data_IF_906197919385
#
_entry.id   IF_906197919385
#
_cell.length_a   1.000
_cell.length_b   1.000
_cell.length_c   1.000
_cell.angle_alpha   90.00
_cell.angle_beta   90.00
_cell.angle_gamma   90.00
#
_symmetry.space_group_name_H-M   'P 1'
#
loop_
_entity.id
_entity.type
_entity.pdbx_description
1 polymer ?
#
# COMPACT_ATOMS: atom_id res chain seq x y z
N UNK A 1 -10.53 8.72 7.31
CA UNK A 1 -9.35 8.89 6.26
C UNK A 1 -8.92 7.44 7.43
N UNK A 2 -8.24 6.27 6.72
CA UNK A 2 -8.00 5.28 7.64
C UNK A 2 -6.60 5.29 7.65
N UNK A 3 -6.52 3.90 8.21
CA UNK A 3 -4.81 3.46 7.93
C UNK A 3 -4.37 2.09 7.78
N UNK A 4 -3.47 1.79 7.37
CA UNK A 4 -2.98 0.07 6.93
C UNK A 4 -1.72 -0.17 8.00
N UNK A 5 -0.56 1.15 8.24
CA UNK A 5 -0.22 0.73 9.85
C UNK A 5 -0.64 0.09 11.03
N UNK A 6 -0.20 -0.67 11.61
CA UNK A 6 -0.35 -1.49 12.66
C UNK A 6 -0.23 -0.35 13.87
N UNK A 7 -0.89 -0.19 14.57
CA UNK A 7 -0.74 0.89 15.92
C UNK A 7 0.42 0.52 16.76
N UNK A 8 0.38 -1.25 16.95
CA UNK A 8 1.17 -1.50 17.85
C UNK A 8 2.76 -1.82 16.90
N UNK A 9 2.69 -1.38 15.63
CA UNK A 9 4.01 -1.87 14.89
C UNK A 9 4.38 -0.57 14.47
N UNK A 10 6.23 0.42 15.37
CA UNK A 10 6.21 1.24 15.20
C UNK A 10 6.91 1.63 13.78
N UNK A 11 7.68 0.20 13.74
CA UNK A 11 8.36 0.09 12.47
C UNK A 11 7.45 -1.04 11.27
N UNK A 12 6.80 -1.18 10.73
CA UNK A 12 6.70 -1.82 9.85
C UNK A 12 7.46 -2.77 8.72
N UNK A 13 7.98 -3.55 8.99
CA UNK A 13 8.64 -4.52 7.75
C UNK A 13 8.78 -3.77 6.05
N UNK A 14 9.72 -3.60 5.72
CA UNK A 14 10.32 -3.62 4.06
C UNK A 14 10.09 -4.37 3.73
N UNK A 15 9.90 -5.81 3.79
CA UNK A 15 9.57 -6.85 3.24
C UNK A 15 8.61 -6.97 1.92
N UNK A 16 8.76 -6.99 1.14
CA UNK A 16 8.12 -7.14 -0.31
C UNK A 16 7.40 -8.71 -0.54
N UNK A 17 6.01 -8.47 -0.86
CA UNK A 17 5.65 -9.67 -1.34
C UNK A 17 5.36 -9.62 -2.79
N UNK A 18 6.04 -10.37 -3.93
CA UNK A 18 6.37 -10.16 -5.09
C UNK A 18 6.11 -11.90 -5.89
N UNK A 19 4.50 -12.02 -5.46
CA UNK A 19 4.75 -13.09 -6.21
C UNK A 19 4.41 -13.04 -7.83
N UNK A 20 4.88 -13.91 -8.50
CA UNK A 20 5.18 -13.57 -10.11
C UNK A 20 6.49 -12.69 -10.44
N UNK A 21 6.78 -12.21 -9.71
CA UNK A 21 7.95 -11.17 -9.95
C UNK A 21 7.83 -9.37 -10.47
N UNK A 22 6.44 -9.40 -10.55
CA UNK A 22 6.04 -8.23 -10.91
C UNK A 22 6.01 -7.12 -9.83
N UNK A 23 6.93 -6.26 -10.18
CA UNK A 23 7.09 -4.96 -9.49
C UNK A 23 5.55 -4.51 -7.99
N UNK A 24 6.31 -4.33 -7.44
CA UNK A 24 5.49 -4.39 -5.96
C UNK A 24 4.11 -3.36 -6.46
N UNK A 25 4.82 -2.29 -7.20
CA UNK A 25 4.04 -0.76 -7.31
C UNK A 25 3.41 -1.02 -8.85
N UNK A 26 3.53 -2.35 -9.93
CA UNK A 26 2.94 -2.40 -10.76
C UNK A 26 0.72 -2.17 -10.45
N UNK A 27 0.44 -1.91 -11.58
CA UNK A 27 -1.45 -2.09 -11.70
C UNK A 27 -2.05 -3.57 -11.19
N UNK A 28 -1.32 -4.65 -11.64
CA UNK A 28 -1.68 -5.67 -11.05
C UNK A 28 -0.96 -6.44 -10.02
N UNK A 29 -0.45 -5.65 -9.47
CA UNK A 29 0.76 -6.12 -8.03
C UNK A 29 -0.13 -6.43 -7.23
N UNK A 30 -0.43 -7.56 -6.25
CA UNK A 30 -1.22 -7.60 -4.74
C UNK A 30 -1.00 -6.53 -4.15
N UNK A 31 -2.14 -6.52 -3.27
CA UNK A 31 -2.48 -5.49 -2.58
C UNK A 31 -2.63 -6.27 -1.56
N UNK A 32 -1.14 -6.61 -0.54
CA UNK A 32 -0.73 -7.17 0.23
C UNK A 32 -0.71 -6.29 1.55
N UNK A 33 -1.80 -6.23 2.58
CA UNK A 33 -1.60 -4.98 3.70
C UNK A 33 -0.63 -5.33 4.32
N UNK A 34 0.20 -6.49 5.12
CA UNK A 34 1.18 -6.04 5.99
C UNK A 34 2.78 -6.59 5.05
N UNK A 35 2.57 -6.59 4.17
CA UNK A 35 4.03 -5.82 3.27
C UNK A 35 4.22 -4.71 2.83
N UNK A 36 5.44 -3.84 2.45
CA UNK A 36 6.03 -3.08 1.92
C UNK A 36 5.54 -3.08 0.15
N UNK A 37 5.01 -1.35 0.34
CA UNK A 37 4.78 -0.49 0.67
C UNK A 37 3.82 -0.37 1.64
N UNK A 38 2.61 -1.11 1.32
CA UNK A 38 0.93 -1.00 1.74
C UNK A 38 0.56 -1.20 3.08
N UNK A 39 1.73 -1.98 4.23
CA UNK A 39 1.63 -1.79 5.92
C UNK A 39 2.12 -0.46 6.11
N UNK A 40 2.45 0.63 5.44
CA UNK A 40 2.81 1.82 5.29
C UNK A 40 1.59 3.20 5.30
N UNK A 41 0.51 2.28 4.15
CA UNK A 41 -0.26 3.47 3.44
C UNK A 41 -1.12 3.85 4.50
N UNK A 42 -2.17 4.70 3.93
CA UNK A 42 -3.12 5.26 4.29
C UNK A 42 -4.16 5.15 3.31
N UNK A 43 -5.87 5.01 3.94
CA UNK A 43 -6.55 4.95 2.87
C UNK A 43 -7.59 6.21 3.09
N UNK A 44 -7.95 6.30 1.85
CA UNK A 44 -8.89 7.79 1.51
C UNK A 44 -10.13 6.91 0.88
N UNK A 45 -11.38 8.03 0.53
CA UNK A 45 -12.27 7.60 -0.27
C UNK A 45 -12.39 9.07 -0.58
N UNK A 46 -12.55 8.51 -2.26
CA UNK A 46 -13.37 9.77 -2.92
C UNK A 46 -14.43 10.47 -2.74
N UNK A 47 -15.05 11.70 -2.37
CA UNK A 47 -15.72 12.09 -2.26
C UNK A 47 -16.69 12.31 -2.90
N UNK A 48 -16.40 12.22 -4.39
CA UNK A 48 -17.72 12.62 -5.52
C UNK A 48 -18.10 11.09 -5.74
N UNK A 49 -17.03 10.05 -6.13
CA UNK A 49 -17.42 8.78 -6.24
C UNK A 49 -17.03 7.39 -5.67
N UNK A 50 -16.75 7.98 -4.20
CA UNK A 50 -16.64 6.80 -3.34
C UNK A 50 -15.56 5.77 -3.71
N UNK A 51 -14.90 5.51 -4.64
CA UNK A 51 -13.61 5.04 -4.67
C UNK A 51 -12.71 5.18 -3.78
N UNK A 52 -12.12 3.85 -3.11
CA UNK A 52 -10.88 3.87 -2.10
C UNK A 52 -9.72 3.72 -2.67
N UNK A 53 -8.43 4.63 -2.17
CA UNK A 53 -7.39 4.68 -2.69
C UNK A 53 -6.41 4.19 -1.60
N UNK A 54 -5.11 3.79 -1.67
CA UNK A 54 -3.72 3.96 -1.07
C UNK A 54 -2.93 4.97 -1.41
N UNK A 55 -2.78 5.66 -0.01
CA UNK A 55 -1.57 6.51 -0.22
C UNK A 55 -0.79 5.96 0.34
N UNK A 56 0.83 6.34 -0.05
CA UNK A 56 2.15 6.11 0.45
C UNK A 56 2.97 7.31 -0.07
N UNK A 57 3.76 7.75 0.78
CA UNK A 57 4.64 9.06 0.26
C UNK A 57 6.44 8.23 0.77
N UNK A 58 7.03 8.09 -0.39
CA UNK A 58 8.27 7.14 -0.08
C UNK A 58 9.49 8.42 -0.22
N UNK A 59 10.08 8.61 1.21
CA UNK A 59 11.27 9.51 1.39
C UNK A 59 12.52 8.69 1.23
N UNK A 60 13.20 9.91 0.04
CA UNK A 60 14.29 9.44 0.22
C UNK A 60 15.27 10.61 0.07
N UNK A 61 16.85 10.35 0.46
CA UNK A 61 17.84 11.53 1.03
C UNK A 61 17.70 13.14 0.66
N UNK A 62 17.07 12.90 -0.92
CA UNK A 62 16.68 14.12 -1.98
C UNK A 62 15.32 14.23 -2.02
N UNK A 63 14.40 13.24 -2.19
CA UNK A 63 13.10 13.49 -2.91
C UNK A 63 12.47 12.79 -2.17
N UNK A 64 10.96 12.83 -2.70
CA UNK A 64 9.60 13.09 -2.15
C UNK A 64 9.14 12.25 -3.07
N UNK A 65 8.69 11.19 -3.16
CA UNK A 65 7.34 10.30 -4.02
C UNK A 65 6.22 10.54 -3.50
N UNK A 66 5.28 11.04 -3.58
CA UNK A 66 3.92 10.31 -3.37
C UNK A 66 3.37 9.62 -4.42
N UNK A 67 2.84 8.60 -3.82
CA UNK A 67 2.36 7.78 -5.18
C UNK A 67 0.92 7.46 -4.37
N UNK A 68 0.00 7.11 -5.38
CA UNK A 68 -1.54 6.67 -5.24
C UNK A 68 -2.11 5.25 -5.67
N UNK A 69 -2.41 5.14 -5.31
CA UNK A 69 -2.85 3.75 -5.93
C UNK A 69 -4.85 3.01 -5.83
N UNK A 70 -5.53 2.64 -7.08
CA UNK A 70 -6.70 2.41 -6.65
C UNK A 70 -7.03 1.43 -5.94
N UNK A 71 -8.04 1.31 -5.04
CA UNK A 71 -8.03 -0.04 -4.31
C UNK A 71 -8.97 -1.25 -5.44
N UNK A 72 -8.36 -2.06 -5.78
CA UNK A 72 -9.23 -2.86 -6.51
C UNK A 72 -9.51 -4.27 -5.75
N UNK A 73 -10.83 -4.74 -5.50
CA UNK A 73 -10.64 -5.55 -4.65
C UNK A 73 -9.73 -7.17 -4.97
N UNK A 74 -10.08 -7.29 -6.02
CA UNK A 74 -9.94 -8.14 -7.09
C UNK A 74 -8.15 -8.47 -6.76
N UNK A 75 -7.69 -7.40 -6.01
CA UNK A 75 -5.94 -7.65 -5.94
C UNK A 75 -5.66 -7.82 -4.57
N UNK A 76 -6.64 -7.70 -3.59
CA UNK A 76 -6.52 -7.54 -2.58
C UNK A 76 -6.08 -9.43 -1.74
N UNK A 77 -4.97 -9.35 -1.41
CA UNK A 77 -4.22 -10.96 -0.40
C UNK A 77 -4.34 -10.84 1.07
N UNK A 78 -4.80 -11.82 1.53
CA UNK A 78 -4.07 -11.55 2.93
C UNK A 78 -3.00 -12.88 2.97
N UNK A 79 -2.19 -12.11 3.10
CA UNK A 79 -1.00 -13.21 3.82
C UNK A 79 -0.29 -13.28 4.64
N UNK A 80 -0.19 -14.35 5.16
CA UNK A 80 0.50 -14.01 6.39
C UNK A 80 2.18 -13.49 6.14
N UNK A 81 2.58 -12.94 7.26
CA UNK A 81 3.96 -12.42 6.97
C UNK A 81 5.35 -13.18 7.46
#
# INVERSE_FOLDING_TARGET
MGTLCVASDPEPSYQEYLPQGVDYWSSEAPIAPRYFPYNRCTVWQCTQCTRLYLRYTEGGGYFVDRRIRAVRSALIQDVPL
#
